data_IF_672925487572
#
_entry.id   IF_672925487572
#
_cell.length_a   1.000
_cell.length_b   1.000
_cell.length_c   1.000
_cell.angle_alpha   90.00
_cell.angle_beta   90.00
_cell.angle_gamma   90.00
#
_symmetry.space_group_name_H-M   'P 1'
#
loop_
_entity.id
_entity.type
_entity.pdbx_description
1 polymer ?
#
# COMPACT_ATOMS: atom_id res chain seq x y z
N UNK A 1 21.59 -27.97 8.49
CA UNK A 1 20.05 -26.69 8.12
C UNK A 1 20.32 -26.05 7.00
N UNK A 2 19.84 -25.86 5.88
CA UNK A 2 20.18 -24.78 4.70
C UNK A 2 19.49 -23.30 4.61
N UNK A 3 20.34 -22.41 5.26
CA UNK A 3 19.95 -21.53 5.05
C UNK A 3 20.10 -20.57 3.77
N UNK A 4 18.89 -19.28 3.12
CA UNK A 4 19.31 -18.70 2.06
C UNK A 4 19.11 -17.47 2.26
N UNK A 5 20.13 -16.56 2.39
CA UNK A 5 19.86 -15.31 2.04
C UNK A 5 19.40 -14.42 1.25
N UNK A 6 18.64 -13.66 1.54
CA UNK A 6 17.77 -12.86 0.84
C UNK A 6 18.21 -12.48 -0.06
N UNK A 7 19.54 -11.90 -0.80
CA UNK A 7 19.75 -11.99 -2.63
C UNK A 7 19.51 -13.28 -2.98
N UNK A 8 19.99 -14.28 -2.59
CA UNK A 8 19.66 -15.81 -3.13
C UNK A 8 18.31 -16.16 -3.02
N UNK A 9 17.34 -15.91 -1.86
CA UNK A 9 16.34 -15.89 -2.34
C UNK A 9 15.25 -15.43 -3.45
N UNK A 10 15.97 -13.72 -3.57
CA UNK A 10 15.14 -13.25 -5.04
C UNK A 10 15.53 -14.04 -5.86
N UNK A 11 16.83 -14.36 -6.20
CA UNK A 11 17.48 -15.01 -7.49
C UNK A 11 16.72 -16.13 -7.48
N UNK A 12 16.45 -16.62 -6.62
CA UNK A 12 15.58 -18.22 -6.46
C UNK A 12 14.08 -18.05 -7.19
N UNK A 13 13.54 -16.91 -6.96
CA UNK A 13 12.09 -16.49 -6.89
C UNK A 13 12.05 -16.31 -7.77
N UNK A 14 13.06 -15.17 -8.99
CA UNK A 14 13.37 -14.71 -10.72
C UNK A 14 13.59 -15.85 -11.36
N UNK A 15 14.22 -16.72 -11.02
CA UNK A 15 14.46 -18.00 -11.82
C UNK A 15 13.48 -18.97 -11.94
N UNK A 16 12.71 -18.82 -10.56
CA UNK A 16 11.36 -20.37 -10.53
C UNK A 16 10.60 -20.41 -11.90
N UNK A 17 9.73 -21.32 -12.21
CA UNK A 17 8.80 -21.86 -12.97
C UNK A 17 8.21 -22.00 -12.67
N UNK A 18 7.58 -22.19 -11.32
CA UNK A 18 6.67 -22.19 -10.14
C UNK A 18 5.69 -20.94 -10.25
N UNK A 19 4.28 -21.44 -10.97
CA UNK A 19 2.78 -20.58 -10.96
C UNK A 19 3.02 -19.51 -9.88
N UNK A 20 3.16 -20.11 -8.46
CA UNK A 20 3.59 -19.40 -7.53
C UNK A 20 4.52 -18.60 -7.31
N UNK A 21 5.32 -18.52 -7.94
CA UNK A 21 6.52 -17.40 -7.93
C UNK A 21 6.18 -16.13 -8.74
N UNK A 22 5.45 -16.38 -10.15
CA UNK A 22 5.06 -15.78 -10.96
C UNK A 22 4.01 -14.23 -10.50
N UNK A 23 3.56 -14.44 -9.45
CA UNK A 23 2.74 -13.04 -9.26
C UNK A 23 4.06 -12.17 -8.03
N UNK A 24 4.93 -12.87 -7.62
CA UNK A 24 6.11 -12.06 -6.63
C UNK A 24 6.69 -11.33 -8.00
N UNK A 25 7.45 -11.93 -8.81
CA UNK A 25 7.99 -11.46 -10.01
C UNK A 25 7.45 -10.15 -10.82
N UNK A 26 6.14 -10.76 -10.96
CA UNK A 26 5.55 -9.44 -11.73
C UNK A 26 5.55 -8.15 -10.91
N UNK A 27 5.07 -8.65 -9.30
CA UNK A 27 4.99 -7.45 -8.69
C UNK A 27 6.48 -6.37 -8.48
N UNK A 28 7.50 -7.14 -8.23
CA UNK A 28 8.77 -6.46 -8.94
C UNK A 28 9.32 -6.18 -9.50
N UNK A 29 8.74 -6.48 -10.63
CA UNK A 29 9.45 -6.06 -12.21
C UNK A 29 8.57 -4.62 -12.34
N UNK A 30 7.04 -5.18 -11.96
CA UNK A 30 5.74 -3.98 -13.09
C UNK A 30 5.89 -3.02 -11.84
N UNK A 31 5.87 -2.83 -10.81
CA UNK A 31 5.70 -1.64 -9.43
C UNK A 31 6.97 -1.63 -8.78
N UNK A 32 7.58 -2.57 -8.30
CA UNK A 32 8.65 -2.39 -7.16
C UNK A 32 10.00 -1.22 -7.88
N UNK A 33 10.43 -2.24 -8.35
CA UNK A 33 11.51 -1.44 -9.42
C UNK A 33 11.38 -0.45 -10.17
N UNK A 34 10.15 -0.09 -11.07
CA UNK A 34 9.65 1.01 -11.81
C UNK A 34 9.34 2.53 -10.60
N UNK A 35 9.04 1.88 -9.49
CA UNK A 35 9.13 2.98 -8.76
C UNK A 35 10.46 3.29 -7.83
N UNK A 36 11.01 2.82 -7.82
CA UNK A 36 12.72 2.94 -6.88
C UNK A 36 13.31 3.76 -8.26
N UNK A 37 13.28 2.90 -9.45
CA UNK A 37 13.75 3.69 -10.21
C UNK A 37 13.67 4.97 -10.66
N UNK A 38 12.20 5.42 -10.49
CA UNK A 38 11.41 6.90 -10.97
C UNK A 38 11.99 7.97 -9.69
N UNK A 39 11.03 7.27 -8.63
CA UNK A 39 11.16 7.79 -7.17
C UNK A 39 12.08 7.98 -6.49
N UNK A 40 12.99 6.86 -6.79
CA UNK A 40 14.27 6.51 -5.36
C UNK A 40 13.62 5.78 -4.47
N UNK A 41 12.71 5.50 -4.31
CA UNK A 41 11.90 4.84 -2.84
C UNK A 41 10.90 3.59 -3.37
N UNK A 42 10.75 2.96 -3.35
CA UNK A 42 9.31 2.36 -3.24
C UNK A 42 8.60 2.48 -1.77
N UNK A 43 6.92 3.21 -1.92
CA UNK A 43 6.30 2.94 -0.87
C UNK A 43 4.84 2.43 -1.18
N UNK A 44 4.73 1.64 -0.44
CA UNK A 44 3.35 0.96 -0.64
C UNK A 44 2.42 1.95 0.18
N UNK A 45 1.91 2.90 -0.71
CA UNK A 45 0.94 3.90 -0.08
C UNK A 45 -0.14 2.41 -0.42
N UNK A 46 -0.88 1.71 0.61
CA UNK A 46 -1.90 1.74 0.78
C UNK A 46 -3.21 2.70 1.12
N UNK A 47 -3.73 3.12 -0.08
CA UNK A 47 -4.32 4.61 -0.48
C UNK A 47 -5.03 4.35 0.48
N UNK A 48 -4.70 5.27 1.67
CA UNK A 48 -6.02 5.23 2.99
C UNK A 48 -6.66 6.18 2.20
N UNK A 49 -7.86 5.70 1.49
CA UNK A 49 -9.09 6.51 1.11
C UNK A 49 -8.99 7.18 2.34
N UNK A 50 -8.81 8.72 2.39
CA UNK A 50 -9.31 9.62 3.27
C UNK A 50 -11.02 9.01 3.44
N UNK A 51 -10.99 8.84 4.34
CA UNK A 51 -12.52 8.82 4.91
C UNK A 51 -13.28 10.18 4.42
N UNK A 52 -13.91 10.53 3.86
CA UNK A 52 -14.61 11.99 3.62
C UNK A 52 -14.23 11.90 5.47
N UNK A 53 -13.94 13.83 5.52
CA UNK A 53 -14.38 14.17 7.19
C UNK A 53 -15.57 13.76 7.29
N UNK A 54 -15.44 13.31 8.63
CA UNK A 54 -17.21 13.52 8.68
C UNK A 54 -17.88 14.67 8.82
N UNK A 55 -19.22 14.79 7.78
CA UNK A 55 -19.74 16.48 7.96
C UNK A 55 -19.88 16.89 9.25
N UNK A 56 -18.73 18.00 9.86
CA UNK A 56 -19.16 18.59 11.25
C UNK A 56 -20.54 19.29 11.29
N UNK A 57 -21.23 19.24 10.24
CA UNK A 57 -22.42 20.35 10.11
C UNK A 57 -23.86 20.07 10.63
N UNK A 58 -23.60 18.59 11.51
CA UNK A 58 -24.94 17.82 11.77
C UNK A 58 -24.86 19.09 13.38
N UNK A 59 -23.90 18.98 13.97
CA UNK A 59 -23.52 19.55 15.41
C UNK A 59 -23.71 21.23 15.41
N UNK A 60 -23.65 21.67 14.52
CA UNK A 60 -24.27 23.19 14.61
C UNK A 60 -25.42 23.54 14.40
N UNK A 61 -26.65 22.54 13.69
CA UNK A 61 -27.85 22.44 14.04
C UNK A 61 -28.48 22.68 15.04
N UNK A 62 -27.98 21.08 15.93
CA UNK A 62 -28.54 21.45 17.11
C UNK A 62 -28.43 21.86 18.09
N UNK A 63 -26.98 22.73 17.86
CA UNK A 63 -26.37 23.95 19.27
C UNK A 63 -27.44 25.20 18.50
N UNK A 64 -27.67 25.29 17.56
CA UNK A 64 -28.64 26.58 17.31
C UNK A 64 -30.20 26.81 17.67
N UNK A 65 -30.72 25.50 17.66
CA UNK A 65 -31.99 24.68 18.18
C UNK A 65 -32.44 25.11 19.64
N UNK A 66 -31.45 24.89 20.38
CA UNK A 66 -31.61 24.71 21.91
C UNK A 66 -31.22 26.30 22.70
N UNK A 67 -31.16 27.56 21.83
CA UNK A 67 -30.65 28.46 22.71
C UNK A 67 -31.93 30.02 21.92
N UNK A 68 -32.66 28.92 21.76
CA UNK A 68 -33.98 29.89 21.48
C UNK A 68 -35.07 29.58 22.25
N UNK A 69 -34.66 29.54 23.52
CA UNK A 69 -35.72 30.71 24.93
C UNK A 69 -35.26 31.59 25.27
#
# INVERSE_FOLDING_TARGET
MVYINEPNLYRLIIKSRKPEAEPFEAWVFEEVLPQIRKTGKYSSEQQQLALPEPERNILSSIAKKSYKI
#
